data_IF_072551819353
#
_entry.id   IF_072551819353
#
_cell.length_a   1.000
_cell.length_b   1.000
_cell.length_c   1.000
_cell.angle_alpha   90.00
_cell.angle_beta   90.00
_cell.angle_gamma   90.00
#
_symmetry.space_group_name_H-M   'P 1'
#
loop_
_entity.id
_entity.type
_entity.pdbx_description
1 polymer ?
#
# COMPACT_ATOMS: atom_id res chain seq x y z
N UNK A 1 36.45 0.95 26.68
CA UNK A 1 36.24 2.16 26.48
C UNK A 1 36.55 2.66 25.18
N UNK A 2 37.37 2.24 24.02
CA UNK A 2 37.46 2.38 22.28
C UNK A 2 36.20 1.50 21.83
N UNK A 3 35.26 0.25 22.33
CA UNK A 3 34.58 -0.41 21.80
C UNK A 3 33.10 0.39 22.13
N UNK A 4 33.16 0.86 23.24
CA UNK A 4 31.85 1.99 23.53
C UNK A 4 31.85 3.70 22.31
N UNK A 5 32.75 4.31 22.05
CA UNK A 5 32.70 4.92 21.27
C UNK A 5 32.68 4.37 19.94
N UNK A 6 33.09 3.87 19.43
CA UNK A 6 32.00 2.94 17.95
C UNK A 6 31.04 2.29 17.69
N UNK A 7 30.31 2.10 19.21
CA UNK A 7 29.20 2.01 18.98
C UNK A 7 28.09 3.39 19.82
N UNK A 8 28.40 4.15 19.82
CA UNK A 8 27.69 5.55 19.44
C UNK A 8 28.11 6.16 18.71
N UNK A 9 29.17 6.19 17.70
CA UNK A 9 29.26 6.38 16.36
C UNK A 9 28.55 5.65 15.34
N UNK A 10 28.45 4.30 15.66
CA UNK A 10 27.13 3.71 14.62
C UNK A 10 26.24 4.04 14.75
N UNK A 11 25.35 4.40 16.07
CA UNK A 11 23.98 4.68 16.44
C UNK A 11 23.54 6.34 15.59
N UNK A 12 25.05 7.13 16.00
CA UNK A 12 24.67 8.72 15.25
C UNK A 12 24.45 9.11 14.05
N UNK A 13 25.19 7.69 13.05
CA UNK A 13 25.60 7.68 11.80
C UNK A 13 23.92 6.97 11.22
N UNK A 14 24.01 6.23 12.36
CA UNK A 14 22.33 5.38 11.64
C UNK A 14 21.29 6.45 11.93
N UNK A 15 21.21 7.09 13.13
CA UNK A 15 20.19 8.18 13.06
C UNK A 15 20.22 9.67 11.83
N UNK A 16 21.66 9.84 11.71
CA UNK A 16 21.55 10.67 11.18
C UNK A 16 21.09 10.26 9.61
N UNK A 17 21.58 9.24 8.95
CA UNK A 17 20.92 8.51 7.56
C UNK A 17 19.43 8.64 7.63
N UNK A 18 18.98 7.88 8.83
CA UNK A 18 17.33 8.35 8.67
C UNK A 18 16.56 9.86 8.35
N UNK A 19 17.40 10.58 9.28
CA UNK A 19 17.14 12.12 9.10
C UNK A 19 16.78 12.64 7.68
N UNK A 20 17.97 12.42 6.95
CA UNK A 20 18.02 12.96 5.89
C UNK A 20 16.91 12.21 4.61
N UNK A 21 16.89 10.69 5.13
CA UNK A 21 16.21 10.39 3.89
C UNK A 21 14.25 10.88 4.07
N UNK A 22 13.83 11.30 5.37
CA UNK A 22 12.94 11.72 5.88
C UNK A 22 12.18 12.72 4.97
N UNK A 23 13.17 13.63 4.24
CA UNK A 23 13.33 15.03 3.72
C UNK A 23 12.71 14.44 1.94
N UNK A 24 13.28 13.26 1.56
CA UNK A 24 13.28 13.49 0.38
C UNK A 24 11.95 12.71 -0.22
N UNK A 25 11.14 12.21 0.78
CA UNK A 25 9.61 11.17 0.36
C UNK A 25 8.99 11.93 0.52
N UNK A 26 8.55 13.12 0.80
CA UNK A 26 7.77 14.34 0.95
C UNK A 26 7.34 15.18 -0.67
N UNK A 27 9.09 15.01 -1.12
CA UNK A 27 8.71 15.12 -2.58
C UNK A 27 8.09 14.02 -3.53
N UNK A 28 8.13 13.02 -2.83
CA UNK A 28 7.80 11.62 -4.38
C UNK A 28 6.39 11.53 -3.97
N UNK A 29 5.93 11.70 -2.59
CA UNK A 29 4.26 11.88 -2.42
C UNK A 29 3.63 12.62 -3.44
N UNK A 30 4.25 13.93 -3.58
CA UNK A 30 3.47 15.29 -4.56
C UNK A 30 3.61 14.84 -5.97
N UNK A 31 4.53 13.95 -6.64
CA UNK A 31 4.69 13.42 -8.15
C UNK A 31 3.81 12.89 -8.18
N UNK A 32 3.09 11.52 -7.10
CA UNK A 32 2.29 10.64 -6.93
C UNK A 32 0.60 11.31 -7.74
N UNK A 33 0.50 12.04 -6.93
CA UNK A 33 -0.65 12.90 -7.16
C UNK A 33 -1.30 13.08 -8.28
N UNK A 34 -0.11 13.94 -8.86
CA UNK A 34 0.15 14.70 -9.88
C UNK A 34 -0.34 13.66 -11.28
N UNK A 35 0.69 12.32 -10.98
CA UNK A 35 0.41 11.01 -11.68
C UNK A 35 -0.91 10.62 -11.66
N UNK A 36 -1.52 10.08 -10.66
CA UNK A 36 -2.66 9.62 -10.76
C UNK A 36 -3.40 10.34 -11.03
N UNK A 37 -3.93 12.21 -10.89
CA UNK A 37 -4.58 12.81 -11.86
C UNK A 37 -5.01 12.83 -12.84
N UNK A 38 -3.59 12.83 -13.53
CA UNK A 38 -3.70 12.64 -15.04
C UNK A 38 -3.87 11.15 -15.79
N UNK A 39 -3.89 10.30 -15.00
CA UNK A 39 -3.89 8.45 -15.29
C UNK A 39 -5.55 8.36 -15.01
N UNK A 40 -6.08 9.28 -13.91
CA UNK A 40 -7.93 9.18 -14.12
C UNK A 40 -8.06 10.36 -15.18
N UNK A 41 -8.14 11.48 -16.03
CA UNK A 41 -8.32 11.88 -16.82
C UNK A 41 -8.46 10.96 -18.25
N UNK A 42 -7.55 9.95 -18.28
CA UNK A 42 -7.03 9.32 -19.41
C UNK A 42 -8.13 8.48 -19.57
N UNK A 43 -8.29 7.36 -17.95
CA UNK A 43 -9.15 6.79 -17.95
C UNK A 43 -10.41 7.08 -18.13
N UNK A 44 -10.56 8.55 -17.90
CA UNK A 44 -12.06 8.48 -17.65
C UNK A 44 -12.94 9.17 -19.66
N UNK A 45 -11.70 9.34 -20.27
CA UNK A 45 -11.66 9.97 -21.49
C UNK A 45 -11.76 8.47 -22.12
N UNK A 46 -11.38 7.31 -22.07
CA UNK A 46 -11.28 6.03 -22.38
C UNK A 46 -12.86 5.10 -22.33
N UNK A 47 -13.39 5.76 -21.24
CA UNK A 47 -14.08 4.86 -20.89
C UNK A 47 -14.10 3.50 -20.50
N UNK A 48 -12.89 3.65 -19.67
CA UNK A 48 -12.33 2.03 -19.03
C UNK A 48 -12.91 1.75 -18.07
N UNK A 49 -14.00 1.14 -17.54
CA UNK A 49 -14.50 0.29 -16.10
C UNK A 49 -12.93 -0.17 -16.00
N UNK A 50 -12.11 0.52 -15.06
CA UNK A 50 -10.68 -0.47 -14.06
C UNK A 50 -11.35 -1.74 -13.52
N UNK A 51 -10.94 -2.29 -14.87
CA UNK A 51 -10.90 -3.69 -15.19
C UNK A 51 -10.61 -4.41 -13.38
N UNK A 52 -11.36 -4.93 -13.05
CA UNK A 52 -11.96 -5.21 -11.51
C UNK A 52 -10.48 -6.50 -11.77
N UNK A 53 -9.40 -6.40 -10.70
CA UNK A 53 -8.23 -7.25 -10.52
C UNK A 53 -8.63 -8.38 -10.75
N UNK A 54 -8.27 -9.17 -12.04
CA UNK A 54 -8.54 -10.36 -11.99
C UNK A 54 -7.72 -11.65 -10.55
N UNK A 55 -9.15 -12.09 -10.18
CA UNK A 55 -8.76 -13.13 -8.73
C UNK A 55 -9.86 -12.52 -7.96
N UNK A 56 -10.40 -11.39 -8.15
CA UNK A 56 -11.65 -11.05 -6.89
C UNK A 56 -12.65 -11.92 -6.60
N UNK A 57 -13.08 -13.08 -7.72
CA UNK A 57 -14.13 -13.64 -7.84
C UNK A 57 -14.04 -14.93 -6.29
N UNK A 58 -12.43 -14.91 -6.19
CA UNK A 58 -11.70 -15.81 -5.06
C UNK A 58 -11.99 -15.47 -3.54
N UNK A 59 -12.00 -13.44 -3.81
CA UNK A 59 -12.10 -13.20 -2.46
C UNK A 59 -13.66 -12.79 -2.21
N UNK A 60 -14.65 -13.00 -2.75
CA UNK A 60 -16.08 -12.95 -3.21
C UNK A 60 -16.24 -14.23 -2.05
N UNK A 61 -15.76 -15.38 -3.29
CA UNK A 61 -16.03 -16.85 -2.68
C UNK A 61 -15.32 -16.80 -1.46
N UNK A 62 -14.41 -16.36 -0.50
CA UNK A 62 -13.64 -16.06 1.01
C UNK A 62 -14.80 -15.66 1.42
N UNK A 63 -15.28 -14.28 1.04
CA UNK A 63 -16.03 -13.82 1.91
C UNK A 63 -17.46 -14.41 2.02
N UNK A 64 -17.75 -14.70 0.90
CA UNK A 64 -19.35 -15.84 1.31
C UNK A 64 -19.40 -17.04 2.11
N UNK A 65 -18.18 -17.77 2.25
CA UNK A 65 -17.84 -18.42 3.15
C UNK A 65 -17.48 -18.28 4.61
N UNK A 66 -17.39 -17.18 4.96
CA UNK A 66 -17.10 -16.45 6.17
C UNK A 66 -15.36 -16.60 6.88
N UNK A 67 -14.71 -16.47 5.10
CA UNK A 67 -12.45 -16.74 5.77
C UNK A 67 -12.50 -15.38 5.31
N UNK A 68 -12.59 -14.08 6.27
CA UNK A 68 -12.62 -12.72 6.20
C UNK A 68 -11.08 -12.60 6.10
N UNK A 69 -10.28 -13.31 6.76
CA UNK A 69 -8.67 -13.38 7.15
C UNK A 69 -8.36 -13.59 6.07
N UNK A 70 -8.50 -14.55 5.68
CA UNK A 70 -7.84 -15.03 4.49
C UNK A 70 -8.04 -14.03 2.60
N UNK A 71 -9.82 -13.64 3.01
CA UNK A 71 -10.18 -12.81 1.55
C UNK A 71 -9.15 -11.50 1.91
N UNK A 72 -8.79 -10.65 3.19
CA UNK A 72 -7.93 -10.07 3.24
C UNK A 72 -6.92 -10.51 2.95
N UNK A 73 -6.23 -11.42 2.98
CA UNK A 73 -4.84 -12.26 2.71
C UNK A 73 -4.67 -11.64 1.60
N UNK A 74 -5.71 -12.72 -0.23
CA UNK A 74 -5.90 -13.09 -1.05
C UNK A 74 -5.90 -11.64 -1.57
N UNK A 75 -6.58 -10.74 -1.20
CA UNK A 75 -6.75 -9.29 -1.47
C UNK A 75 -5.62 -8.42 -1.64
N UNK A 76 -4.99 -8.39 -0.68
CA UNK A 76 -3.46 -7.93 -0.67
C UNK A 76 -2.49 -8.30 -1.26
N UNK A 77 -2.60 -9.63 -1.92
CA UNK A 77 -1.67 -10.13 -2.79
C UNK A 77 -2.27 -10.25 -4.25
N UNK A 78 -3.29 -9.70 -4.56
CA UNK A 78 -3.77 -9.25 -6.03
C UNK A 78 -3.53 -7.81 -6.11
N UNK A 79 -3.69 -7.18 -5.28
CA UNK A 79 -3.97 -6.03 -5.62
C UNK A 79 -2.47 -5.02 -5.01
N UNK A 80 -1.81 -5.59 -4.06
CA UNK A 80 -0.63 -4.82 -3.56
C UNK A 80 -1.28 -4.01 -2.18
N UNK A 81 -2.94 -4.02 -2.25
CA UNK A 81 -3.17 -2.66 -1.14
C UNK A 81 -2.29 -3.09 0.86
N UNK A 82 -2.43 -2.53 1.02
CA UNK A 82 -2.04 -1.95 2.81
C UNK A 82 -2.89 -3.04 3.36
N UNK A 83 -2.75 -3.21 4.74
CA UNK A 83 -3.58 -4.07 5.55
C UNK A 83 -4.76 -3.09 5.97
N UNK A 84 -4.98 -1.87 5.93
CA UNK A 84 -5.68 -1.23 6.29
C UNK A 84 -6.99 -0.96 5.14
N UNK A 85 -6.61 -0.92 3.72
CA UNK A 85 -7.44 -0.94 2.82
C UNK A 85 -7.68 -1.97 2.28
N UNK A 86 -7.16 -3.33 2.43
CA UNK A 86 -7.72 -4.43 1.72
C UNK A 86 -8.41 -5.15 3.12
N UNK A 87 -8.83 -4.74 4.20
CA UNK A 87 -9.66 -4.43 5.23
C UNK A 87 -11.13 -3.95 4.92
N UNK A 88 -10.72 -2.72 4.90
CA UNK A 88 -12.30 -2.20 4.29
C UNK A 88 -12.85 -2.34 2.80
N UNK A 89 -11.63 -2.60 1.95
CA UNK A 89 -12.69 -3.20 0.60
C UNK A 89 -13.42 -4.65 1.10
N UNK A 90 -12.54 -5.23 1.59
CA UNK A 90 -13.64 -6.86 1.97
C UNK A 90 -14.17 -6.50 2.89
N UNK A 91 -14.74 -5.37 4.31
CA UNK A 91 -15.96 -5.95 4.79
C UNK A 91 -16.96 -4.97 3.89
N UNK A 92 -16.34 -3.90 3.01
CA UNK A 92 -17.56 -3.42 1.83
C UNK A 92 -17.90 -4.73 1.13
N UNK A 93 -17.53 -5.67 0.62
CA UNK A 93 -17.60 -6.80 0.08
C UNK A 93 -18.86 -7.39 0.78
N UNK A 94 -18.60 -7.58 1.91
CA UNK A 94 -19.42 -8.46 3.08
C UNK A 94 -21.24 -7.55 3.67
N UNK A 95 -20.42 -6.68 3.45
CA UNK A 95 -22.09 -5.90 3.47
C UNK A 95 -23.05 -5.12 2.46
N UNK A 96 -22.57 -5.43 1.05
CA UNK A 96 -23.94 -5.48 -0.14
C UNK A 96 -23.88 -6.91 -0.22
#
# INVERSE_FOLDING_TARGET
>A
MNTIFLLLALIGTAAWITSTVTLRMKALERRSELLERRLGLVLDHFGIEEPEPAGLDEVRALVRDGRTVEAIRVYRRLTGAGLLEAKQAVEALTGA
#
